data_IF_101392708597
#
_entry.id   IF_101392708597
#
_cell.length_a   1.000
_cell.length_b   1.000
_cell.length_c   1.000
_cell.angle_alpha   90.00
_cell.angle_beta   90.00
_cell.angle_gamma   90.00
#
_symmetry.space_group_name_H-M   'P 1'
#
loop_
_entity.id
_entity.type
_entity.pdbx_description
1 polymer ?
#
# COMPACT_ATOMS: atom_id res chain seq x y z
N UNK A 1 -10.74 -16.93 -54.77
CA UNK A 1 -10.45 -18.06 -55.00
C UNK A 1 -11.35 -18.45 -56.89
N UNK A 2 -10.20 -19.14 -57.35
CA UNK A 2 -10.81 -19.43 -58.93
C UNK A 2 -10.61 -21.47 -58.99
N UNK A 3 -11.69 -21.82 -59.66
CA UNK A 3 -11.38 -22.85 -59.79
C UNK A 3 -12.11 -23.13 -61.63
N UNK A 4 -11.36 -24.42 -62.35
CA UNK A 4 -11.29 -24.38 -63.48
C UNK A 4 -11.65 -25.89 -63.79
N UNK A 5 -12.85 -25.69 -64.70
CA UNK A 5 -13.44 -26.90 -65.14
C UNK A 5 -12.62 -28.22 -65.85
N UNK A 6 -12.71 -29.56 -66.51
CA UNK A 6 -11.99 -30.09 -67.45
C UNK A 6 -12.45 -29.47 -68.62
N UNK A 7 -12.78 -28.71 -69.05
CA UNK A 7 -13.24 -27.99 -70.13
C UNK A 7 -12.51 -26.61 -70.48
N UNK A 8 -11.83 -26.61 -69.21
CA UNK A 8 -11.54 -25.00 -69.33
C UNK A 8 -11.65 -23.91 -68.75
N UNK A 9 -13.35 -23.95 -68.18
CA UNK A 9 -14.26 -23.02 -68.18
C UNK A 9 -13.90 -22.62 -66.51
N UNK A 10 -13.96 -21.38 -66.30
CA UNK A 10 -13.47 -20.95 -65.05
C UNK A 10 -14.56 -20.40 -64.52
N UNK A 11 -14.62 -20.33 -63.00
CA UNK A 11 -15.08 -19.55 -61.69
C UNK A 11 -14.28 -19.57 -60.75
N UNK A 12 -14.87 -17.83 -60.55
CA UNK A 12 -14.19 -17.44 -59.14
C UNK A 12 -15.34 -17.70 -57.91
N UNK A 13 -14.77 -17.22 -57.19
CA UNK A 13 -15.69 -17.19 -56.07
C UNK A 13 -14.53 -16.57 -54.79
N UNK A 14 -15.14 -15.92 -53.69
CA UNK A 14 -14.08 -15.15 -53.04
C UNK A 14 -14.57 -16.07 -51.19
N UNK A 15 -13.22 -15.60 -50.64
CA UNK A 15 -13.17 -16.40 -49.51
C UNK A 15 -12.90 -15.17 -48.28
N UNK A 16 -13.98 -14.86 -47.36
CA UNK A 16 -13.92 -13.38 -46.82
C UNK A 16 -14.06 -13.75 -44.75
N UNK A 17 -12.66 -13.86 -44.36
CA UNK A 17 -12.37 -14.51 -43.42
C UNK A 17 -13.15 -13.09 -42.68
N UNK A 18 -13.85 -13.68 -41.20
CA UNK A 18 -13.61 -12.58 -40.18
C UNK A 18 -13.64 -13.16 -38.91
N UNK A 19 -12.38 -12.07 -38.14
CA UNK A 19 -11.41 -12.43 -37.23
C UNK A 19 -12.13 -11.88 -35.38
N UNK A 20 -12.58 -12.39 -34.68
CA UNK A 20 -12.93 -12.05 -33.67
C UNK A 20 -11.97 -11.44 -32.39
N UNK A 21 -11.94 -10.31 -32.78
CA UNK A 21 -10.82 -9.74 -31.38
C UNK A 21 -11.13 -10.50 -29.95
N UNK A 22 -9.92 -11.07 -29.16
CA UNK A 22 -9.30 -11.42 -27.97
C UNK A 22 -8.79 -10.17 -27.34
N UNK A 23 -9.76 -10.04 -26.19
CA UNK A 23 -9.39 -9.01 -25.04
C UNK A 23 -8.38 -9.73 -23.85
N UNK A 24 -7.30 -9.06 -22.99
CA UNK A 24 -6.97 -9.35 -22.09
C UNK A 24 -7.65 -8.42 -21.30
N UNK A 25 -7.82 -9.18 -19.87
CA UNK A 25 -8.19 -8.67 -18.87
C UNK A 25 -7.29 -8.66 -17.41
N UNK A 26 -7.76 -7.75 -16.43
CA UNK A 26 -6.99 -7.62 -15.37
C UNK A 26 -7.57 -7.63 -14.01
N UNK A 27 -6.95 -8.22 -12.88
CA UNK A 27 -7.38 -8.25 -11.36
C UNK A 27 -6.87 -6.78 -10.87
N UNK A 28 -7.72 -6.31 -9.77
CA UNK A 28 -6.67 -5.86 -8.89
C UNK A 28 -6.11 -6.40 -7.83
N UNK A 29 -5.29 -5.47 -7.19
CA UNK A 29 -4.57 -5.94 -6.16
C UNK A 29 -4.79 -5.14 -4.50
N UNK A 30 -4.63 -5.03 -3.67
CA UNK A 30 -4.74 -4.15 -2.23
C UNK A 30 -3.66 -5.04 -1.31
N UNK A 31 -3.09 -4.06 -0.50
CA UNK A 31 -2.75 -4.35 0.39
C UNK A 31 -3.00 -3.46 2.15
N UNK A 32 -2.97 -4.20 3.40
CA UNK A 32 -2.90 -3.78 4.41
C UNK A 32 -1.84 -3.81 5.51
N UNK A 33 -1.13 -2.97 5.96
CA UNK A 33 -0.13 -2.93 6.80
C UNK A 33 0.26 -1.67 7.73
N UNK A 34 0.99 -1.95 8.87
CA UNK A 34 1.23 -0.61 9.26
C UNK A 34 2.16 0.38 8.95
N UNK A 35 1.71 1.95 9.09
CA UNK A 35 2.21 2.71 8.78
C UNK A 35 3.72 2.86 8.56
N UNK A 36 4.48 3.46 7.57
CA UNK A 36 5.68 3.96 7.71
C UNK A 36 6.65 2.33 7.39
N UNK A 37 5.51 0.96 7.44
CA UNK A 37 5.98 0.46 6.13
C UNK A 37 6.35 0.14 4.93
N UNK A 38 7.15 -0.60 3.93
CA UNK A 38 6.66 -0.91 3.12
C UNK A 38 5.67 -1.60 2.95
N UNK A 39 5.12 -1.84 1.24
CA UNK A 39 3.91 -2.62 0.83
C UNK A 39 3.91 -3.37 -0.37
N UNK A 40 3.97 -4.38 -0.58
CA UNK A 40 3.89 -5.07 -2.22
C UNK A 40 2.20 -5.53 -2.00
N UNK A 41 1.63 -5.26 -3.74
CA UNK A 41 0.96 -5.78 -4.06
C UNK A 41 0.63 -6.65 -5.30
N UNK A 42 0.33 -7.64 -5.68
CA UNK A 42 0.82 -7.98 -7.20
C UNK A 42 -0.57 -8.10 -7.54
N UNK A 43 -0.89 -7.65 -9.13
CA UNK A 43 -1.59 -7.46 -9.55
C UNK A 43 -1.52 -8.39 -10.79
N UNK A 44 -3.09 -9.03 -11.35
CA UNK A 44 -2.83 -10.12 -12.18
C UNK A 44 -3.58 -9.76 -13.63
N UNK A 45 -2.68 -10.04 -14.62
CA UNK A 45 -3.46 -9.62 -16.17
C UNK A 45 -3.48 -11.16 -16.69
N UNK A 46 -4.26 -11.33 -17.22
CA UNK A 46 -5.31 -12.41 -17.76
C UNK A 46 -5.24 -12.74 -19.13
N UNK A 47 -4.30 -12.79 -19.76
CA UNK A 47 -4.52 -13.40 -21.93
C UNK A 47 -6.44 -13.51 -21.67
N UNK A 48 -6.68 -12.88 -22.79
CA UNK A 48 -7.89 -13.16 -23.71
C UNK A 48 -7.80 -14.47 -23.90
N UNK A 49 -9.40 -15.16 -24.04
CA UNK A 49 -9.69 -16.54 -24.04
C UNK A 49 -8.90 -17.57 -23.66
N UNK A 50 -8.56 -17.68 -22.49
CA UNK A 50 -7.07 -18.65 -21.89
C UNK A 50 -7.84 -19.65 -21.95
N UNK A 51 -9.03 -20.58 -22.13
CA UNK A 51 -9.10 -21.74 -21.93
C UNK A 51 -9.96 -22.45 -22.70
N UNK A 52 -10.48 -21.50 -23.96
CA UNK A 52 -11.16 -22.11 -25.29
C UNK A 52 -10.42 -22.40 -26.40
N UNK A 53 -11.26 -23.39 -27.39
CA UNK A 53 -10.26 -24.37 -28.45
C UNK A 53 -10.92 -22.61 -29.47
N UNK A 54 -9.68 -22.59 -30.65
CA UNK A 54 -8.58 -22.42 -30.07
C UNK A 54 -8.06 -22.27 -29.33
N UNK A 55 -6.88 -21.73 -28.33
CA UNK A 55 -6.24 -20.98 -27.44
C UNK A 55 -6.09 -20.03 -28.17
N UNK A 56 -6.19 -18.80 -27.14
CA UNK A 56 -5.53 -17.89 -27.26
C UNK A 56 -4.25 -17.65 -27.83
N UNK A 57 -3.95 -17.31 -28.86
CA UNK A 57 -2.42 -17.11 -29.01
C UNK A 57 -1.57 -15.57 -28.77
N UNK A 58 -2.77 -15.01 -27.64
CA UNK A 58 -2.38 -13.65 -27.32
C UNK A 58 -1.82 -13.58 -25.46
N UNK A 59 -0.90 -14.12 -25.66
CA UNK A 59 -0.18 -14.22 -24.32
C UNK A 59 0.10 -12.62 -23.39
N UNK A 60 -0.04 -12.29 -22.35
CA UNK A 60 0.57 -11.00 -21.74
C UNK A 60 2.03 -10.92 -21.85
N UNK A 61 2.45 -9.78 -22.40
CA UNK A 61 3.81 -9.28 -22.36
C UNK A 61 4.15 -8.76 -21.66
N UNK A 62 5.35 -9.69 -20.50
CA UNK A 62 5.45 -9.12 -19.30
C UNK A 62 6.42 -7.69 -19.46
N UNK A 63 7.34 -7.46 -19.98
CA UNK A 63 7.76 -6.87 -20.84
C UNK A 63 7.01 -5.16 -20.55
N UNK A 64 5.99 -5.32 -21.12
CA UNK A 64 5.02 -4.15 -21.61
C UNK A 64 4.31 -3.41 -20.05
N UNK A 65 5.06 -4.30 -18.73
CA UNK A 65 3.81 -3.53 -17.26
C UNK A 65 4.83 -2.64 -17.47
N UNK A 66 3.55 -1.86 -17.19
CA UNK A 66 3.69 -0.16 -16.80
C UNK A 66 2.86 0.58 -15.93
N UNK A 67 3.93 1.36 -14.65
CA UNK A 67 3.11 2.08 -13.74
C UNK A 67 2.39 3.40 -15.09
N UNK A 68 1.31 4.08 -14.72
CA UNK A 68 0.67 5.30 -15.41
C UNK A 68 0.40 6.16 -14.40
N UNK A 69 1.14 7.45 -14.61
CA UNK A 69 1.05 8.50 -13.60
C UNK A 69 -0.55 8.64 -13.79
N UNK A 70 -0.93 10.05 -12.71
CA UNK A 70 -2.20 10.80 -12.81
C UNK A 70 -2.74 11.20 -14.17
N UNK A 71 -2.20 11.52 -15.36
CA UNK A 71 -2.40 12.01 -16.96
C UNK A 71 -2.55 10.76 -17.31
N UNK A 72 -2.31 9.59 -17.41
CA UNK A 72 -2.17 8.37 -17.85
C UNK A 72 -1.29 8.21 -18.63
N UNK A 73 0.33 8.74 -18.58
CA UNK A 73 1.56 8.63 -18.86
C UNK A 73 1.94 7.54 -18.48
N UNK A 74 2.80 6.59 -19.04
CA UNK A 74 3.83 5.96 -18.48
C UNK A 74 4.85 5.96 -17.69
N UNK A 75 5.29 5.75 -16.53
CA UNK A 75 6.27 5.51 -15.64
C UNK A 75 6.99 4.72 -15.02
N UNK A 76 8.38 5.23 -14.46
CA UNK A 76 8.92 3.84 -13.56
C UNK A 76 8.49 3.83 -12.29
N UNK A 77 7.91 5.65 -11.76
CA UNK A 77 7.77 5.66 -10.96
C UNK A 77 6.32 6.15 -10.42
N UNK A 78 5.68 6.45 -9.75
CA UNK A 78 4.81 7.70 -9.09
C UNK A 78 4.44 7.93 -8.04
N UNK A 79 4.74 8.96 -7.63
CA UNK A 79 5.25 9.87 -6.43
C UNK A 79 3.47 10.13 -5.98
N UNK A 80 3.12 9.42 -4.66
CA UNK A 80 1.77 10.26 -4.52
C UNK A 80 1.71 11.48 -3.27
N UNK A 81 0.82 12.56 -3.25
CA UNK A 81 1.03 13.39 -2.54
C UNK A 81 -0.52 13.79 -1.80
N UNK A 82 -0.44 14.01 -0.53
CA UNK A 82 -1.65 14.39 0.53
C UNK A 82 -1.53 15.55 1.41
N UNK A 83 -2.98 16.81 0.55
CA UNK A 83 -2.90 17.61 1.37
C UNK A 83 -1.40 18.61 1.12
N UNK A 84 -0.61 17.89 -0.06
CA UNK A 84 0.16 18.83 -0.67
C UNK A 84 1.92 18.06 -0.15
N UNK A 85 1.78 17.42 0.91
CA UNK A 85 2.65 16.35 1.49
C UNK A 85 2.47 14.92 0.43
N UNK A 86 4.37 15.01 0.04
CA UNK A 86 4.37 13.60 -0.60
C UNK A 86 4.55 12.67 0.61
N UNK A 87 3.31 11.90 0.32
CA UNK A 87 3.26 10.41 1.68
C UNK A 87 4.24 9.33 1.07
N UNK A 88 4.77 8.92 -0.34
CA UNK A 88 5.34 7.66 -0.88
C UNK A 88 5.21 7.48 -2.30
N UNK A 89 5.91 6.24 -3.22
CA UNK A 89 6.16 6.40 -4.14
C UNK A 89 5.75 5.00 -4.35
N UNK A 90 5.00 4.96 -5.83
CA UNK A 90 5.24 3.19 -6.28
C UNK A 90 5.98 2.97 -7.19
N UNK A 91 6.15 2.12 -7.22
CA UNK A 91 7.36 1.41 -8.29
C UNK A 91 7.09 -0.16 -8.37
N UNK A 92 7.67 -0.64 -9.86
CA UNK A 92 7.13 -2.06 -10.35
C UNK A 92 8.25 -3.01 -9.53
N UNK A 93 8.50 -3.86 -9.12
CA UNK A 93 8.85 -5.00 -8.50
C UNK A 93 9.70 -5.32 -9.67
N UNK A 94 10.53 -6.24 -9.98
CA UNK A 94 11.33 -6.58 -11.75
C UNK A 94 11.94 -7.72 -11.42
N UNK A 95 12.15 -8.94 -11.96
CA UNK A 95 13.06 -9.98 -11.87
C UNK A 95 14.94 -9.94 -12.07
N UNK A 96 15.77 -10.72 -11.74
CA UNK A 96 16.83 -10.94 -12.38
C UNK A 96 17.00 -10.56 -13.72
N UNK A 97 16.40 -10.39 -14.60
CA UNK A 97 16.01 -10.03 -15.48
C UNK A 97 15.95 -8.63 -16.17
N UNK A 98 15.35 -7.69 -15.04
CA UNK A 98 14.75 -6.73 -15.23
C UNK A 98 13.09 -6.55 -15.82
N UNK A 99 12.83 -7.37 -15.83
CA UNK A 99 11.50 -7.87 -16.63
C UNK A 99 10.20 -7.57 -15.55
N UNK A 100 9.18 -6.99 -15.24
CA UNK A 100 8.56 -6.68 -14.49
C UNK A 100 7.75 -8.18 -14.17
N UNK A 101 7.41 -8.06 -12.52
CA UNK A 101 6.87 -9.42 -12.20
C UNK A 101 5.06 -9.54 -12.14
N UNK A 102 4.73 -8.11 -11.88
CA UNK A 102 3.62 -7.87 -11.93
C UNK A 102 3.27 -7.13 -10.49
N UNK A 103 4.16 -7.14 -9.49
CA UNK A 103 4.29 -6.62 -8.32
C UNK A 103 4.57 -5.20 -8.10
N UNK A 104 3.66 -4.33 -7.63
CA UNK A 104 3.90 -3.07 -7.30
C UNK A 104 4.36 -3.05 -5.44
N UNK A 105 5.11 -2.10 -5.62
CA UNK A 105 5.48 -1.85 -4.29
C UNK A 105 5.69 -0.46 -3.88
N UNK A 106 4.75 0.54 -2.98
CA UNK A 106 4.47 1.43 -2.30
C UNK A 106 5.89 1.46 -1.46
N UNK A 107 6.64 2.14 -1.81
CA UNK A 107 7.58 3.16 -0.28
C UNK A 107 7.06 4.41 0.52
N UNK A 108 6.68 3.68 1.63
CA UNK A 108 6.25 5.08 1.95
C UNK A 108 7.22 6.44 2.58
N UNK A 109 7.31 7.90 2.22
CA UNK A 109 7.86 8.62 2.55
C UNK A 109 7.54 9.38 3.70
N UNK A 110 6.39 9.79 4.05
CA UNK A 110 5.65 9.91 4.80
C UNK A 110 5.31 9.04 6.12
N UNK A 111 6.23 7.99 7.01
CA UNK A 111 5.99 7.21 7.96
C UNK A 111 4.78 7.50 9.39
N UNK A 112 4.46 8.38 9.00
CA UNK A 112 2.93 9.19 10.25
C UNK A 112 1.73 9.10 9.23
N UNK A 113 1.85 8.51 7.97
CA UNK A 113 0.65 8.46 7.18
C UNK A 113 -0.47 7.13 7.40
N UNK A 114 -1.37 7.48 7.88
CA UNK A 114 -2.43 6.13 7.89
C UNK A 114 -3.51 6.50 6.88
N UNK A 115 -4.29 5.30 6.82
CA UNK A 115 -5.06 5.40 6.09
C UNK A 115 -5.08 4.91 4.44
N UNK A 116 -5.85 4.96 3.58
CA UNK A 116 -5.97 4.28 2.22
C UNK A 116 -5.06 5.15 1.18
N UNK A 117 -4.45 4.75 0.31
CA UNK A 117 -3.12 5.61 -0.13
C UNK A 117 -4.67 5.36 -1.82
N UNK A 118 -3.69 6.65 -2.57
CA UNK A 118 -4.47 6.89 -3.97
C UNK A 118 -4.02 5.99 -5.00
N UNK A 119 -4.65 5.18 -5.18
CA UNK A 119 -4.71 3.75 -6.33
C UNK A 119 -3.68 4.38 -7.63
N UNK A 120 -2.45 3.49 -7.52
CA UNK A 120 -1.96 3.74 -9.06
C UNK A 120 -2.43 2.75 -10.36
N UNK A 121 -2.72 2.91 -11.19
CA UNK A 121 -2.63 2.40 -11.89
C UNK A 121 -1.85 1.35 -12.82
N UNK A 122 -1.90 0.15 -13.11
CA UNK A 122 -1.10 -0.27 -13.89
C UNK A 122 -1.80 -1.09 -15.28
N UNK A 123 -0.74 -1.15 -16.36
CA UNK A 123 -1.43 -1.24 -17.54
C UNK A 123 -0.52 -2.82 -18.01
N UNK A 124 -0.92 -3.94 -19.01
CA UNK A 124 0.28 -4.26 -20.03
C UNK A 124 -0.50 -4.65 -20.95
N UNK A 125 0.12 -4.88 -22.08
CA UNK A 125 0.07 -5.26 -23.09
C UNK A 125 -0.01 -6.62 -23.26
N UNK A 126 -0.73 -7.57 -24.75
CA UNK A 126 -0.83 -8.77 -24.60
C UNK A 126 0.11 -8.67 -26.20
N UNK A 127 0.63 -10.18 -26.45
CA UNK A 127 1.22 -10.31 -27.92
C UNK A 127 0.84 -9.41 -29.18
N UNK A 128 -0.51 -8.93 -29.08
CA UNK A 128 -1.57 -8.39 -30.16
C UNK A 128 -1.47 -7.09 -29.44
N UNK A 129 -1.13 -6.22 -28.99
CA UNK A 129 -0.56 -5.23 -28.22
C UNK A 129 -1.86 -4.28 -27.91
N UNK A 130 -3.19 -5.19 -27.78
CA UNK A 130 -4.26 -5.14 -26.53
C UNK A 130 -3.92 -5.11 -25.26
N UNK A 131 -4.77 -3.29 -24.69
CA UNK A 131 -4.00 -3.13 -23.24
C UNK A 131 -5.20 -3.33 -22.03
N UNK A 132 -4.57 -4.30 -20.94
CA UNK A 132 -5.37 -4.20 -20.03
C UNK A 132 -4.52 -3.58 -18.72
N UNK A 133 -5.87 -3.04 -17.83
CA UNK A 133 -5.64 -1.79 -16.86
C UNK A 133 -6.35 -1.82 -15.56
N UNK A 134 -5.38 -2.54 -14.75
CA UNK A 134 -5.47 -2.78 -13.03
C UNK A 134 -5.21 -1.83 -12.25
N UNK A 135 -5.84 -2.02 -10.94
CA UNK A 135 -4.99 -0.83 -9.96
C UNK A 135 -4.60 -1.79 -8.46
N UNK A 136 -3.18 -0.68 -8.10
CA UNK A 136 -3.46 -1.19 -6.80
C UNK A 136 -2.91 -0.21 -5.98
N UNK A 137 -3.89 -0.90 -4.49
CA UNK A 137 -4.28 0.54 -3.55
C UNK A 137 -3.99 -0.18 -2.01
N UNK A 138 -2.42 0.41 -0.94
CA UNK A 138 -2.42 0.07 -0.31
C UNK A 138 -2.82 0.75 0.62
N UNK A 139 -3.50 0.96 1.96
CA UNK A 139 -3.64 1.13 3.21
C UNK A 139 -2.57 0.82 4.53
N UNK A 140 -2.51 1.78 5.18
CA UNK A 140 -1.85 2.34 6.23
C UNK A 140 -2.78 1.95 7.94
N UNK A 141 -2.59 1.00 8.45
CA UNK A 141 -2.82 1.10 9.98
C UNK A 141 -1.81 1.99 10.92
N UNK A 142 -2.84 2.36 11.75
CA UNK A 142 -2.01 3.44 12.61
C UNK A 142 -1.35 2.53 13.72
N UNK A 143 0.02 2.64 14.45
CA UNK A 143 0.69 2.20 15.26
C UNK A 143 0.93 2.84 16.62
N UNK A 144 0.08 2.53 17.73
CA UNK A 144 0.25 3.46 18.84
C UNK A 144 1.22 2.92 19.77
N UNK A 145 1.85 3.16 20.72
CA UNK A 145 2.31 2.83 21.60
C UNK A 145 1.95 2.35 22.98
N UNK A 146 2.33 1.78 23.72
CA UNK A 146 1.88 1.43 25.04
C UNK A 146 2.37 1.88 26.68
N UNK A 147 1.57 1.94 27.50
CA UNK A 147 2.19 2.58 28.70
C UNK A 147 2.09 1.59 29.66
N UNK A 148 2.85 0.86 30.70
CA UNK A 148 2.83 0.03 31.42
C UNK A 148 2.97 1.14 32.85
N UNK A 149 1.65 0.83 33.35
CA UNK A 149 1.93 1.29 34.74
C UNK A 149 2.81 1.08 36.32
N UNK A 150 3.19 1.78 36.58
CA UNK A 150 4.12 1.22 38.09
C UNK A 150 3.32 2.06 39.40
N UNK A 151 3.77 0.76 40.16
CA UNK A 151 3.20 0.97 41.48
C UNK A 151 4.06 0.96 42.53
N UNK A 152 4.16 1.79 43.60
CA UNK A 152 5.11 1.69 44.63
C UNK A 152 4.71 2.19 46.11
N UNK A 153 4.71 1.06 46.97
CA UNK A 153 4.52 1.11 48.21
C UNK A 153 5.83 1.35 49.40
N UNK A 154 5.97 2.54 50.24
CA UNK A 154 6.38 2.90 51.08
C UNK A 154 6.00 3.85 52.84
N UNK A 155 6.97 3.72 53.09
CA UNK A 155 6.60 4.41 54.44
C UNK A 155 6.08 6.20 54.50
N UNK A 156 4.95 6.26 55.35
CA UNK A 156 4.35 7.56 55.14
C UNK A 156 5.45 8.16 55.89
N UNK A 157 5.27 9.59 54.93
CA UNK A 157 5.93 10.90 54.81
C UNK A 157 7.57 10.44 53.99
N UNK A 158 7.57 9.10 53.57
CA UNK A 158 9.15 9.26 52.62
C UNK A 158 8.36 9.20 51.26
N UNK A 159 9.65 9.84 50.53
CA UNK A 159 9.50 10.08 49.21
C UNK A 159 9.39 8.85 48.36
N UNK A 160 8.22 9.17 47.37
CA UNK A 160 8.63 7.30 46.70
C UNK A 160 8.61 7.70 45.25
N UNK A 161 9.35 6.64 44.53
CA UNK A 161 9.77 6.70 43.67
C UNK A 161 9.18 5.95 42.37
N UNK A 162 8.81 6.04 41.06
CA UNK A 162 8.37 4.75 40.09
C UNK A 162 8.43 5.57 38.74
N UNK A 163 9.14 4.67 37.65
CA UNK A 163 10.03 4.41 36.64
C UNK A 163 8.76 3.88 35.58
N UNK A 164 7.67 4.69 35.00
CA UNK A 164 6.69 4.35 33.94
C UNK A 164 7.51 3.77 32.87
N UNK A 165 6.71 2.43 32.18
CA UNK A 165 7.30 2.20 31.07
C UNK A 165 6.63 2.41 29.60
N UNK A 166 7.24 2.45 29.09
CA UNK A 166 6.62 3.13 27.38
C UNK A 166 7.25 1.88 26.62
N UNK A 167 6.11 1.59 25.50
CA UNK A 167 6.51 0.26 24.74
C UNK A 167 6.20 0.93 23.37
N UNK A 168 7.08 0.91 22.48
CA UNK A 168 6.21 1.03 20.76
C UNK A 168 5.26 0.37 20.86
N UNK A 169 4.27 0.34 19.72
CA UNK A 169 3.32 0.13 19.56
C UNK A 169 3.40 -1.47 18.97
N UNK A 170 4.59 -1.44 17.63
CA UNK A 170 5.12 -2.61 17.17
C UNK A 170 5.87 -2.68 17.08
N UNK A 171 7.18 -4.25 17.26
CA UNK A 171 8.20 -3.81 17.08
C UNK A 171 8.81 -4.82 16.00
N UNK A 172 7.85 -4.88 14.94
CA UNK A 172 8.55 -4.77 13.74
C UNK A 172 8.02 -3.27 13.02
N UNK A 173 7.55 -2.51 13.67
CA UNK A 173 7.89 -1.30 12.84
C UNK A 173 9.29 -0.12 13.37
N UNK A 174 9.81 0.20 12.85
CA UNK A 174 10.94 1.34 13.50
C UNK A 174 9.73 2.62 13.81
N UNK A 175 8.86 2.66 14.63
CA UNK A 175 8.35 4.09 15.49
C UNK A 175 8.82 4.09 16.54
N UNK A 176 9.63 4.31 17.22
CA UNK A 176 9.97 4.23 18.22
C UNK A 176 9.56 5.57 19.19
N UNK A 177 9.40 5.54 20.58
CA UNK A 177 9.47 6.19 21.42
C UNK A 177 10.49 7.51 21.50
N UNK A 178 9.77 8.52 21.39
CA UNK A 178 10.68 10.15 20.99
C UNK A 178 11.30 10.01 22.60
N UNK A 179 12.66 9.88 22.78
CA UNK A 179 12.92 9.88 23.82
C UNK A 179 13.77 11.24 24.09
N UNK A 180 13.33 11.78 23.32
CA UNK A 180 14.06 13.37 23.00
C UNK A 180 13.01 14.54 23.76
N UNK A 181 11.74 13.93 23.50
CA UNK A 181 10.63 14.37 24.56
C UNK A 181 10.50 13.95 25.70
N UNK A 182 10.73 15.04 26.85
CA UNK A 182 10.25 14.69 28.40
C UNK A 182 8.67 14.19 28.47
N UNK A 183 8.51 13.03 29.25
CA UNK A 183 7.27 12.71 29.84
C UNK A 183 6.81 14.03 30.13
N UNK A 184 5.70 13.84 30.00
CA UNK A 184 4.57 15.00 30.81
C UNK A 184 3.60 14.78 31.58
N UNK A 185 2.93 15.20 32.68
CA UNK A 185 1.88 14.88 33.17
C UNK A 185 0.68 15.13 32.26
N UNK A 186 -0.64 14.36 32.19
CA UNK A 186 -1.64 14.18 31.16
C UNK A 186 -3.02 14.16 31.90
N UNK A 187 -4.31 14.53 31.91
CA UNK A 187 -5.41 15.16 32.26
C UNK A 187 -6.04 13.82 31.88
N UNK A 188 -6.50 13.13 33.19
CA UNK A 188 -7.53 11.26 32.36
C UNK A 188 -8.59 12.25 31.98
N UNK A 189 -9.17 13.36 32.14
CA UNK A 189 -10.80 13.08 31.89
C UNK A 189 -10.62 14.73 30.51
N UNK A 190 -10.00 15.18 30.69
CA UNK A 190 -9.90 16.40 29.56
C UNK A 190 -8.79 15.53 28.55
N UNK A 191 -8.28 15.32 28.81
CA UNK A 191 -7.06 14.68 27.49
C UNK A 191 -6.13 15.49 27.00
N UNK A 192 -5.78 16.56 27.90
CA UNK A 192 -5.01 17.45 27.69
C UNK A 192 -3.81 17.47 28.26
N UNK A 193 -2.46 17.83 27.81
CA UNK A 193 -1.09 17.95 28.70
C UNK A 193 -1.21 18.83 30.14
N UNK A 194 -0.83 18.78 31.21
CA UNK A 194 -0.45 19.54 31.82
C UNK A 194 0.94 19.75 32.22
N UNK A 195 0.69 21.27 32.37
CA UNK A 195 1.54 22.12 31.66
C UNK A 195 2.44 22.76 33.53
N UNK A 196 2.01 22.11 34.08
CA UNK A 196 2.76 22.34 35.52
C UNK A 196 3.48 21.45 35.71
N UNK A 197 4.72 21.07 36.16
CA UNK A 197 6.04 20.29 36.93
C UNK A 197 5.47 19.64 37.95
N UNK A 198 4.47 20.45 38.66
CA UNK A 198 4.28 19.75 39.81
C UNK A 198 2.72 19.82 40.12
N UNK A 199 2.64 18.71 39.97
CA UNK A 199 0.73 17.97 40.44
C UNK A 199 0.28 18.01 41.73
N UNK A 200 -0.43 18.35 42.90
CA UNK A 200 -0.42 17.90 43.97
C UNK A 200 -1.46 16.41 43.80
N UNK A 201 -1.50 15.69 44.93
CA UNK A 201 -2.18 13.90 45.05
C UNK A 201 -3.02 14.84 45.93
N UNK A 202 -4.14 14.18 45.83
CA UNK A 202 -5.42 14.38 46.58
C UNK A 202 -6.01 13.20 47.23
N UNK A 203 -6.43 13.22 48.60
CA UNK A 203 -6.97 12.06 48.73
C UNK A 203 -7.85 12.48 49.62
N UNK A 204 -9.35 12.50 50.08
CA UNK A 204 -10.51 12.74 50.24
C UNK A 204 -10.56 14.11 50.45
N UNK A 205 -10.11 14.98 49.32
CA UNK A 205 -9.68 16.34 48.95
C UNK A 205 -8.82 17.18 49.87
N UNK A 206 -8.22 16.51 50.38
CA UNK A 206 -6.85 16.94 51.14
C UNK A 206 -5.50 16.62 50.31
N UNK A 207 -4.35 17.35 50.71
CA UNK A 207 -3.58 17.16 49.38
C UNK A 207 -2.25 16.28 50.62
N UNK A 208 -2.36 15.22 50.07
CA UNK A 208 -1.16 14.26 50.61
C UNK A 208 0.25 14.32 49.83
N UNK A 209 0.27 14.83 49.04
CA UNK A 209 1.88 14.68 48.57
C UNK A 209 1.71 15.26 47.20
N UNK A 210 2.61 15.64 46.40
CA UNK A 210 2.59 15.86 44.94
C UNK A 210 2.98 14.79 43.98
N UNK A 211 3.06 15.09 43.20
CA UNK A 211 4.11 14.79 41.78
C UNK A 211 5.24 15.58 40.94
N UNK A 212 6.30 15.32 40.76
CA UNK A 212 6.97 15.65 40.37
C UNK A 212 7.99 15.27 38.91
#
# INVERSE_FOLDING_TARGET
>A
VRGEDTNGSQVTTTYTPSIIPVNPSANPAKSEGPQGVEQTGTVEFIPGNPNKEPESPAPINKSTIKLLDKSGNEAETVTVTKDGKEIGVYSLVKDGNGVPTGEVKFTPTDKTYVGEVEPVTVQAKDTNSTVAKTTYTPKFTGVTPTGTPVESTGIQGKTQEGTPKFTEGDVKVPIKIDETQPATFYNPVTKEPIAETEIPATKDGKVVGKYT
#
